data_IF_503100591621
#
_entry.id   IF_503100591621
#
_cell.length_a   1.000
_cell.length_b   1.000
_cell.length_c   1.000
_cell.angle_alpha   90.00
_cell.angle_beta   90.00
_cell.angle_gamma   90.00
#
_symmetry.space_group_name_H-M   'P 1'
#
loop_
_entity.id
_entity.type
_entity.pdbx_description
1 polymer ?
#
# COMPACT_ATOMS: atom_id res chain seq x y z
N UNK A 1 -7.13 -19.98 -7.78
CA UNK A 1 -6.56 -19.27 -8.75
C UNK A 1 -6.82 -18.06 -8.64
N UNK A 2 -8.43 -17.41 -7.60
CA UNK A 2 -8.19 -15.66 -7.06
C UNK A 2 -7.27 -15.64 -5.69
N UNK A 3 -7.38 -16.89 -4.73
CA UNK A 3 -6.99 -17.04 -3.43
C UNK A 3 -4.91 -16.59 -3.80
N UNK A 4 -3.87 -16.73 -4.38
CA UNK A 4 -2.98 -16.23 -4.46
C UNK A 4 -2.52 -14.73 -5.15
N UNK A 5 -3.45 -14.24 -5.65
CA UNK A 5 -3.63 -12.29 -5.83
C UNK A 5 -3.91 -11.43 -4.52
N UNK A 6 -4.46 -12.36 -3.89
CA UNK A 6 -4.84 -11.22 -2.33
C UNK A 6 -3.43 -11.82 -1.20
N UNK A 7 -2.64 -12.46 -1.20
CA UNK A 7 -1.83 -12.81 -0.40
C UNK A 7 -0.46 -12.12 -0.96
N UNK A 8 0.14 -11.45 -2.21
CA UNK A 8 1.14 -10.63 -2.42
C UNK A 8 1.14 -9.82 -2.15
N UNK A 9 0.17 -8.72 -1.68
CA UNK A 9 0.49 -7.29 -1.10
C UNK A 9 0.41 -7.01 -0.04
N UNK A 10 -0.26 -7.90 0.91
CA UNK A 10 -0.08 -8.58 2.48
C UNK A 10 1.17 -8.34 2.98
N UNK A 11 2.24 -9.30 1.84
CA UNK A 11 3.46 -9.54 2.25
C UNK A 11 4.28 -8.39 2.51
N UNK A 12 4.61 -7.36 1.35
CA UNK A 12 5.55 -6.31 1.54
C UNK A 12 5.31 -5.13 2.26
N UNK A 13 3.90 -5.21 2.77
CA UNK A 13 3.81 -4.22 3.91
C UNK A 13 4.07 -5.11 5.43
N UNK A 14 4.00 -5.96 5.83
CA UNK A 14 4.28 -7.00 6.89
C UNK A 14 5.95 -7.27 6.69
N UNK A 15 6.51 -7.07 5.89
CA UNK A 15 8.04 -6.77 5.44
C UNK A 15 7.94 -5.65 6.20
N UNK A 16 7.71 -4.56 5.59
CA UNK A 16 8.01 -3.09 5.56
C UNK A 16 7.64 -2.74 7.13
N UNK A 17 7.06 -3.09 7.53
CA UNK A 17 6.92 -2.73 9.28
C UNK A 17 7.92 -3.28 10.49
N UNK A 18 8.38 -4.86 9.69
CA UNK A 18 9.44 -5.47 10.35
C UNK A 18 10.58 -4.70 10.13
N UNK A 19 10.83 -4.03 9.28
CA UNK A 19 12.00 -3.14 8.77
C UNK A 19 12.01 -1.98 9.20
N UNK A 20 10.98 -1.05 9.37
CA UNK A 20 10.96 -0.18 9.53
C UNK A 20 11.10 -0.29 10.84
N UNK A 21 11.29 -1.28 11.95
CA UNK A 21 10.90 -1.44 13.56
C UNK A 21 12.37 -1.92 13.49
N UNK A 22 12.85 -2.92 13.15
CA UNK A 22 14.00 -3.07 12.70
C UNK A 22 15.23 -1.96 12.71
N UNK A 23 15.27 -1.56 11.51
CA UNK A 23 15.61 -0.42 11.31
C UNK A 23 15.38 1.19 12.28
N UNK A 24 14.35 1.35 13.05
CA UNK A 24 14.15 2.19 13.87
C UNK A 24 15.64 2.30 15.21
N UNK A 25 15.18 3.74 15.79
CA UNK A 25 16.20 4.53 16.69
C UNK A 25 16.16 3.48 18.04
N UNK A 26 15.05 3.22 18.40
CA UNK A 26 14.51 2.55 19.74
C UNK A 26 15.49 1.04 19.79
N UNK A 27 15.37 0.61 18.39
CA UNK A 27 15.80 -1.11 18.30
C UNK A 27 17.40 -1.36 18.62
N UNK A 28 17.88 0.14 17.46
CA UNK A 28 19.29 0.08 17.29
C UNK A 28 19.79 0.88 18.75
N UNK A 29 19.51 1.57 19.72
CA UNK A 29 19.80 2.20 20.91
C UNK A 29 19.78 0.59 22.33
N UNK A 30 18.47 0.13 21.91
CA UNK A 30 19.17 -1.19 22.39
C UNK A 30 20.03 -2.28 22.35
N UNK A 31 20.15 -2.46 20.89
CA UNK A 31 21.76 -2.98 20.62
C UNK A 31 22.54 -2.29 20.88
N UNK A 32 22.77 -1.62 20.52
CA UNK A 32 24.57 -0.38 21.38
C UNK A 32 24.12 -0.57 22.55
N UNK A 33 23.26 -0.89 23.39
CA UNK A 33 23.46 -0.86 24.82
C UNK A 33 23.63 -2.37 25.28
N UNK A 34 23.78 -3.53 24.70
CA UNK A 34 23.98 -4.55 24.63
C UNK A 34 25.86 -4.57 24.29
N UNK A 35 25.81 -4.00 23.35
CA UNK A 35 27.54 -3.83 23.32
C UNK A 35 27.34 -4.46 22.02
N UNK A 36 26.54 -4.48 20.93
CA UNK A 36 26.46 -5.37 19.90
C UNK A 36 27.47 -4.30 19.03
N UNK A 37 27.83 -5.07 18.02
CA UNK A 37 28.77 -4.51 17.00
C UNK A 37 28.12 -3.36 15.72
N UNK A 38 28.49 -2.16 16.21
CA UNK A 38 27.95 -0.60 14.98
C UNK A 38 27.52 -1.18 13.67
N UNK A 39 29.17 -2.07 13.37
CA UNK A 39 29.31 -2.70 12.10
C UNK A 39 28.07 -3.86 11.14
N UNK A 40 27.44 -4.45 12.55
CA UNK A 40 26.38 -5.46 12.21
C UNK A 40 24.87 -4.71 11.96
N UNK A 41 24.78 -3.71 12.67
CA UNK A 41 23.98 -2.77 13.17
C UNK A 41 23.35 -2.12 11.33
N UNK A 42 24.70 -1.67 11.46
CA UNK A 42 24.81 -0.57 9.76
C UNK A 42 24.56 -1.78 8.61
N UNK A 43 25.46 -3.03 8.53
CA UNK A 43 25.03 -3.94 7.42
C UNK A 43 23.58 -4.22 7.17
N UNK A 44 23.06 -4.44 8.72
CA UNK A 44 21.53 -5.12 8.67
C UNK A 44 20.40 -3.83 7.95
N UNK A 45 20.63 -2.47 7.94
CA UNK A 45 20.24 -1.50 7.61
C UNK A 45 20.09 -1.46 6.74
N UNK A 46 21.79 -1.51 5.54
CA UNK A 46 22.05 -1.58 4.27
C UNK A 46 21.21 -2.55 3.27
N UNK A 47 21.34 -3.99 3.83
CA UNK A 47 20.45 -5.23 3.16
C UNK A 47 19.24 -4.87 3.59
N UNK A 48 18.13 -4.06 4.99
CA UNK A 48 17.29 -4.53 4.59
C UNK A 48 16.89 -3.22 3.64
N UNK A 49 17.65 -1.92 3.13
CA UNK A 49 17.14 -1.02 2.13
C UNK A 49 17.28 -1.62 0.87
N UNK A 50 17.95 -2.28 0.61
CA UNK A 50 18.49 -2.62 -0.88
C UNK A 50 17.05 -3.41 -1.36
N UNK A 51 16.64 -4.97 -0.09
CA UNK A 51 15.69 -5.56 -0.21
C UNK A 51 14.40 -4.94 -0.62
N UNK A 52 13.94 -4.06 0.64
CA UNK A 52 12.68 -3.37 0.49
C UNK A 52 12.88 -2.19 -1.06
N UNK A 53 14.01 -1.89 -1.35
CA UNK A 53 13.88 -1.18 -2.66
C UNK A 53 13.14 -2.03 -3.96
N UNK A 54 13.30 -3.04 -3.82
CA UNK A 54 12.94 -4.10 -5.28
C UNK A 54 11.67 -5.30 -4.62
N UNK A 55 11.05 -4.76 -3.63
CA UNK A 55 10.29 -5.84 -3.01
C UNK A 55 8.34 -5.53 -3.81
N UNK A 56 8.38 -3.94 -4.56
CA UNK A 56 7.17 -3.93 -5.35
C UNK A 56 7.35 -4.55 -6.73
N UNK A 57 8.70 -4.54 -7.18
CA UNK A 57 8.70 -5.38 -8.45
C UNK A 57 8.83 -6.65 -8.41
N UNK A 58 9.11 -7.27 -7.33
CA UNK A 58 8.83 -8.87 -6.85
C UNK A 58 7.42 -9.18 -6.52
N UNK A 59 7.00 -8.53 -6.03
CA UNK A 59 5.69 -8.78 -5.93
C UNK A 59 5.08 -8.96 -7.06
N UNK A 60 4.84 -7.73 -7.92
CA UNK A 60 4.72 -7.68 -9.60
C UNK A 60 5.00 -9.05 -9.87
N UNK A 61 6.25 -9.64 -10.21
CA UNK A 61 6.56 -10.73 -10.70
C UNK A 61 6.54 -12.04 -10.31
N UNK A 62 6.05 -12.07 -9.03
CA UNK A 62 5.66 -13.27 -8.29
C UNK A 62 4.61 -14.33 -8.79
N UNK A 63 3.70 -13.50 -9.86
CA UNK A 63 2.82 -14.12 -10.39
C UNK A 63 3.27 -14.74 -11.87
N UNK A 64 4.29 -14.28 -12.32
CA UNK A 64 4.79 -15.06 -13.20
C UNK A 64 5.88 -16.15 -13.29
N UNK A 65 7.11 -15.71 -12.38
CA UNK A 65 8.22 -16.15 -12.07
C UNK A 65 8.09 -16.92 -10.86
N UNK A 66 8.30 -18.31 -10.27
CA UNK A 66 8.36 -18.79 -9.56
C UNK A 66 9.00 -19.00 -8.51
N UNK A 67 10.46 -18.59 -9.24
CA UNK A 67 11.44 -17.89 -8.51
C UNK A 67 11.61 -16.69 -7.64
N UNK A 68 10.73 -16.26 -8.05
CA UNK A 68 11.11 -14.14 -7.60
C UNK A 68 9.75 -15.03 -6.48
N UNK A 69 8.85 -15.93 -6.23
CA UNK A 69 7.84 -16.48 -5.71
C UNK A 69 8.67 -17.26 -4.32
N UNK A 70 9.61 -17.81 -4.89
CA UNK A 70 10.31 -18.67 -3.75
C UNK A 70 11.25 -17.45 -3.31
N UNK A 71 11.74 -16.06 -3.80
CA UNK A 71 12.87 -15.59 -2.92
C UNK A 71 11.66 -14.44 -1.65
N UNK A 72 10.56 -14.15 -2.41
CA UNK A 72 9.35 -13.89 -1.54
C UNK A 72 9.07 -14.43 -0.33
N UNK A 73 8.66 -16.09 -0.46
CA UNK A 73 8.29 -16.89 0.89
C UNK A 73 9.84 -17.40 1.80
N UNK A 74 10.79 -17.00 0.77
CA UNK A 74 11.80 -17.05 1.92
C UNK A 74 12.36 -15.31 2.68
N UNK A 75 11.82 -14.58 1.98
CA UNK A 75 12.28 -12.93 2.55
C UNK A 75 10.64 -13.02 3.90
N UNK A 76 9.46 -13.35 3.25
CA UNK A 76 8.63 -13.63 4.26
C UNK A 76 9.12 -14.72 5.70
N UNK A 77 9.36 -15.75 5.63
CA UNK A 77 9.88 -16.55 6.49
C UNK A 77 11.23 -15.51 7.32
N UNK A 78 12.16 -14.88 6.70
CA UNK A 78 13.17 -13.69 7.53
C UNK A 78 12.88 -13.17 8.16
N UNK A 79 11.16 -12.50 7.70
CA UNK A 79 10.19 -11.26 8.65
C UNK A 79 10.06 -11.99 10.04
N UNK A 80 9.39 -13.13 10.01
CA UNK A 80 8.92 -13.75 10.88
C UNK A 80 9.72 -13.78 12.06
N UNK A 81 11.12 -14.47 11.44
CA UNK A 81 12.38 -14.39 12.47
C UNK A 81 12.52 -13.28 13.07
N UNK A 82 12.48 -12.24 12.42
CA UNK A 82 12.44 -11.01 13.02
C UNK A 82 11.64 -10.20 13.60
N UNK A 83 10.58 -10.50 13.73
CA UNK A 83 9.45 -10.25 14.18
C UNK A 83 9.34 -10.79 15.80
N UNK A 84 9.87 -11.86 15.38
CA UNK A 84 9.53 -12.63 17.02
C UNK A 84 11.33 -12.07 17.99
N UNK A 85 12.16 -11.69 17.18
CA UNK A 85 13.37 -11.12 17.85
C UNK A 85 12.84 -9.44 18.52
N UNK A 86 12.37 -9.17 17.61
CA UNK A 86 11.38 -7.36 18.05
C UNK A 86 10.63 -7.64 19.23
N UNK A 87 9.65 -8.64 19.33
CA UNK A 87 8.82 -9.04 20.66
C UNK A 87 9.65 -9.37 21.50
N UNK A 88 10.70 -10.21 21.50
CA UNK A 88 11.42 -10.50 22.41
C UNK A 88 12.37 -9.23 22.85
N UNK A 89 12.67 -8.50 22.41
CA UNK A 89 13.70 -6.67 22.33
C UNK A 89 12.31 -6.27 23.20
N UNK A 90 11.21 -6.02 22.51
CA UNK A 90 10.09 -4.86 23.06
C UNK A 90 9.98 -5.29 24.57
N UNK A 91 9.81 -6.76 24.98
CA UNK A 91 9.70 -7.73 26.20
C UNK A 91 10.75 -6.82 26.91
N UNK A 92 11.76 -7.36 26.67
CA UNK A 92 13.52 -6.80 27.65
C UNK A 92 13.16 -5.48 27.94
N UNK A 93 12.85 -4.55 26.99
CA UNK A 93 12.70 -2.86 27.17
C UNK A 93 11.88 -2.79 28.46
N UNK A 94 10.95 -3.30 28.34
CA UNK A 94 9.42 -3.69 29.37
C UNK A 94 9.81 -3.78 30.45
N UNK A 95 10.74 -4.59 30.85
CA UNK A 95 10.65 -5.39 31.77
C UNK A 95 12.01 -4.38 32.48
N UNK A 96 12.83 -4.19 31.91
CA UNK A 96 14.24 -2.95 32.31
C UNK A 96 13.42 -1.69 32.64
N UNK A 97 12.21 -1.16 31.91
CA UNK A 97 11.53 -0.18 32.63
C UNK A 97 10.95 -0.20 33.93
N UNK A 98 10.13 -1.36 33.88
CA UNK A 98 9.79 -1.73 35.24
C UNK A 98 10.23 -2.18 36.22
N UNK A 99 11.78 -2.60 36.01
CA UNK A 99 12.46 -2.71 37.05
C UNK A 99 13.52 -1.67 37.91
N UNK A 100 13.54 -1.27 36.79
CA UNK A 100 14.29 0.89 37.10
C UNK A 100 13.26 1.85 38.14
N UNK A 101 12.20 1.19 38.08
CA UNK A 101 10.74 1.87 38.63
C UNK A 101 10.69 1.25 40.02
N UNK A 102 11.56 0.66 40.25
CA UNK A 102 11.13 -0.38 41.85
C UNK A 102 11.68 0.32 43.02
N UNK A 103 12.93 0.82 42.57
CA UNK A 103 14.24 1.27 43.64
C UNK A 103 13.52 1.78 44.89
N UNK A 104 12.63 1.37 45.85
CA UNK A 104 13.14 1.84 47.57
C UNK A 104 14.56 1.08 48.20
N UNK A 105 15.24 1.77 48.13
CA UNK A 105 16.45 1.41 49.60
C UNK A 105 17.25 0.19 49.70
N UNK A 106 18.24 0.10 49.32
CA UNK A 106 19.14 -0.70 50.20
C UNK A 106 19.03 -2.38 50.30
N UNK A 107 19.84 -2.67 49.24
CA UNK A 107 21.53 -3.85 49.73
C UNK A 107 21.79 -4.22 48.11
N UNK A 108 22.95 -3.02 48.26
CA UNK A 108 24.21 -3.17 47.17
C UNK A 108 25.27 -3.85 47.53
N UNK A 109 25.43 -5.27 46.93
CA UNK A 109 26.63 -6.11 46.54
C UNK A 109 25.96 -7.46 46.15
N UNK A 110 25.32 -7.75 46.47
CA UNK A 110 25.19 -9.12 46.12
C UNK A 110 24.03 -9.70 44.56
N UNK A 111 23.94 -8.78 44.15
CA UNK A 111 23.03 -8.58 43.09
C UNK A 111 23.84 -8.41 41.67
N UNK A 112 24.42 -7.35 41.82
CA UNK A 112 25.17 -7.52 40.65
C UNK A 112 26.19 -8.85 40.08
N UNK A 113 26.80 -9.82 40.64
CA UNK A 113 27.03 -11.20 40.13
C UNK A 113 26.17 -12.02 39.56
N UNK A 114 24.87 -11.98 39.67
CA UNK A 114 23.66 -13.25 39.44
C UNK A 114 23.23 -12.26 37.90
N UNK A 115 22.64 -10.96 37.79
CA UNK A 115 22.57 -10.57 36.43
C UNK A 115 23.46 -10.47 35.30
N UNK A 116 24.80 -9.88 36.21
CA UNK A 116 25.62 -9.83 34.42
C UNK A 116 26.01 -11.08 33.75
N UNK A 117 26.11 -12.41 34.46
CA UNK A 117 26.02 -13.52 33.56
C UNK A 117 24.32 -13.81 32.74
N UNK A 118 23.63 -13.71 33.33
CA UNK A 118 21.79 -13.95 32.66
C UNK A 118 22.17 -12.54 31.70
N UNK A 119 22.46 -11.30 31.38
CA UNK A 119 22.93 -10.48 30.50
C UNK A 119 23.62 -11.00 29.44
N UNK A 120 25.09 -11.66 30.31
CA UNK A 120 25.84 -11.82 28.82
C UNK A 120 24.97 -13.38 28.05
N UNK A 121 24.15 -14.03 28.37
CA UNK A 121 23.69 -14.97 28.16
C UNK A 121 23.15 -14.68 26.61
N UNK A 122 21.98 -13.68 27.42
CA UNK A 122 20.59 -13.34 26.55
C UNK A 122 21.30 -12.46 25.41
N UNK A 123 22.17 -11.41 25.59
CA UNK A 123 23.16 -10.63 24.68
C UNK A 123 23.60 -11.43 23.93
N UNK A 124 24.18 -12.50 23.81
CA UNK A 124 24.45 -13.66 23.30
C UNK A 124 23.52 -14.58 21.98
N UNK A 125 22.23 -14.88 22.62
CA UNK A 125 21.22 -15.53 22.13
C UNK A 125 20.97 -14.16 21.09
N UNK A 126 20.60 -12.99 21.76
CA UNK A 126 19.96 -12.15 21.05
C UNK A 126 20.65 -11.71 19.26
N UNK A 127 22.28 -11.49 19.77
CA UNK A 127 23.33 -11.55 18.77
C UNK A 127 23.24 -12.42 17.59
N UNK A 128 23.46 -13.81 18.11
CA UNK A 128 22.99 -14.90 17.03
C UNK A 128 22.13 -15.34 16.22
N UNK A 129 20.55 -14.56 17.03
CA UNK A 129 19.46 -14.33 16.36
C UNK A 129 19.67 -13.43 15.39
N UNK A 130 20.01 -12.32 15.29
CA UNK A 130 20.35 -11.11 14.52
C UNK A 130 21.29 -11.73 13.42
N UNK A 131 22.42 -12.27 13.75
CA UNK A 131 23.49 -12.55 12.84
C UNK A 131 22.99 -13.58 11.89
N UNK A 132 22.09 -14.53 12.38
CA UNK A 132 21.58 -15.64 11.62
C UNK A 132 20.29 -14.33 10.66
N UNK A 133 19.13 -13.85 10.87
CA UNK A 133 18.54 -13.01 9.93
C UNK A 133 19.61 -12.20 8.89
N UNK A 134 20.33 -11.55 9.47
CA UNK A 134 21.27 -10.68 8.31
C UNK A 134 21.70 -11.75 7.18
N UNK A 135 22.34 -12.75 7.74
CA UNK A 135 22.75 -14.13 6.92
C UNK A 135 21.82 -14.53 5.36
N UNK A 136 20.69 -14.57 5.91
CA UNK A 136 19.58 -14.89 5.53
C UNK A 136 19.39 -13.66 4.35
N UNK A 137 18.97 -12.60 4.90
CA UNK A 137 18.84 -10.99 4.48
C UNK A 137 19.92 -10.95 3.04
N UNK A 138 21.28 -10.71 3.49
CA UNK A 138 22.23 -10.93 2.58
C UNK A 138 22.06 -12.17 1.73
N UNK A 139 22.05 -13.18 1.83
CA UNK A 139 21.78 -14.65 0.50
C UNK A 139 20.35 -13.76 -0.07
N UNK A 140 19.68 -13.09 0.29
CA UNK A 140 18.52 -12.98 -0.55
C UNK A 140 18.97 -11.66 -1.39
N UNK A 141 19.65 -10.77 -1.06
CA UNK A 141 20.13 -9.32 -1.50
C UNK A 141 21.09 -9.74 -3.02
N UNK A 142 22.09 -10.71 -2.40
CA UNK A 142 22.55 -11.24 -3.71
C UNK A 142 22.23 -11.92 -4.94
N UNK A 143 20.59 -11.98 -4.27
CA UNK A 143 19.91 -13.15 -5.72
C UNK A 143 19.22 -12.13 -6.06
N UNK A 144 19.25 -10.76 -6.12
CA UNK A 144 18.32 -9.74 -6.30
C UNK A 144 18.56 -9.43 -7.84
N UNK A 145 19.58 -9.19 -8.21
CA UNK A 145 20.46 -9.17 -9.45
C UNK A 145 20.11 -10.76 -10.34
N UNK A 146 20.34 -11.76 -10.13
CA UNK A 146 20.28 -13.46 -10.53
C UNK A 146 18.41 -13.25 -10.72
N UNK A 147 18.05 -12.49 -10.04
CA UNK A 147 16.51 -12.51 -10.20
C UNK A 147 15.66 -11.53 -10.93
N UNK A 148 16.85 -10.60 -11.60
CA UNK A 148 16.50 -9.57 -12.31
C UNK A 148 15.36 -8.44 -12.00
N UNK A 149 15.68 -8.07 -10.24
CA UNK A 149 14.31 -7.53 -9.56
C UNK A 149 15.15 -6.14 -9.97
N UNK A 150 14.19 -5.15 -9.82
CA UNK A 150 14.83 -3.72 -10.26
C UNK A 150 14.20 -3.09 -9.49
N UNK A 151 14.23 -1.83 -8.85
CA UNK A 151 14.25 -0.84 -7.83
C UNK A 151 13.33 0.14 -8.80
N UNK A 152 11.72 -0.24 -9.18
CA UNK A 152 11.05 0.58 -9.49
C UNK A 152 10.63 1.50 -10.96
N UNK A 153 12.44 2.01 -11.22
CA UNK A 153 12.42 2.63 -12.19
C UNK A 153 12.41 1.74 -13.27
N UNK A 154 11.59 1.56 -14.22
CA UNK A 154 11.96 1.54 -15.79
C UNK A 154 11.45 0.16 -16.29
N UNK A 155 10.60 -0.88 -15.48
CA UNK A 155 10.23 -2.03 -16.59
C UNK A 155 8.73 -2.10 -16.24
N UNK A 156 7.83 -1.91 -17.37
CA UNK A 156 6.61 -1.82 -17.56
C UNK A 156 5.73 -2.95 -16.65
N UNK A 157 4.67 -2.51 -16.03
CA UNK A 157 4.28 -4.08 -15.31
C UNK A 157 3.68 -4.81 -16.37
N UNK A 158 3.41 -5.98 -15.83
CA UNK A 158 2.63 -7.00 -16.41
C UNK A 158 0.93 -6.59 -16.88
N UNK A 159 0.40 -6.95 -17.75
CA UNK A 159 -1.05 -6.49 -18.40
C UNK A 159 -1.96 -6.88 -17.28
N UNK A 160 -1.83 -5.92 -16.08
CA UNK A 160 -3.39 -6.60 -15.54
C UNK A 160 -4.92 -6.36 -16.03
N UNK A 161 -5.72 -6.86 -15.80
CA UNK A 161 -7.00 -7.09 -15.88
C UNK A 161 -7.90 -5.69 -16.11
N UNK A 162 -8.82 -5.56 -16.18
CA UNK A 162 -9.14 -3.73 -16.40
C UNK A 162 -9.95 -3.63 -15.02
N UNK A 163 -10.17 -2.49 -13.69
CA UNK A 163 -10.90 -2.91 -12.33
C UNK A 163 -12.22 -2.11 -13.17
N UNK A 164 -13.30 -2.56 -12.31
CA UNK A 164 -14.49 -2.20 -13.04
C UNK A 164 -14.63 -0.96 -11.41
N UNK A 165 -16.24 -0.51 -11.40
CA UNK A 165 -16.84 0.46 -10.34
C UNK A 165 -17.46 -0.72 -9.37
N UNK A 166 -17.99 -1.64 -9.68
CA UNK A 166 -18.67 -2.62 -8.89
C UNK A 166 -18.26 -3.01 -7.96
N UNK A 167 -18.79 -3.09 -6.93
CA UNK A 167 -18.07 -3.74 -5.70
C UNK A 167 -19.05 -4.48 -4.42
N UNK A 168 -18.08 -5.43 -3.94
CA UNK A 168 -19.42 -6.10 -3.16
C UNK A 168 -19.34 -5.35 -1.29
N UNK A 169 -19.92 -4.39 -1.26
CA UNK A 169 -19.61 -4.23 0.12
C UNK A 169 -19.95 -4.47 1.33
N UNK A 170 -20.18 -6.19 1.72
CA UNK A 170 -19.96 -7.08 2.84
C UNK A 170 -18.77 -7.30 3.08
N UNK A 171 -17.57 -7.21 2.01
CA UNK A 171 -16.63 -7.86 2.07
C UNK A 171 -15.48 -6.75 2.63
N UNK A 172 -15.46 -5.47 3.05
CA UNK A 172 -14.78 -4.72 3.10
C UNK A 172 -14.66 -4.16 5.05
N UNK A 173 -13.44 -4.38 5.37
CA UNK A 173 -13.11 -4.12 6.96
C UNK A 173 -12.18 -2.78 6.93
N UNK A 174 -12.24 -2.12 8.25
CA UNK A 174 -11.71 -1.46 8.85
C UNK A 174 -10.96 -0.12 7.78
N UNK A 175 -11.87 0.25 7.09
CA UNK A 175 -11.58 1.30 6.08
C UNK A 175 -12.31 2.38 6.37
N UNK A 176 -13.45 2.78 7.40
CA UNK A 176 -14.42 3.38 7.55
C UNK A 176 -13.72 5.01 7.95
N UNK A 177 -12.45 4.93 8.27
CA UNK A 177 -11.95 5.77 8.61
C UNK A 177 -11.73 7.10 6.87
N UNK A 178 -10.70 6.02 6.84
CA UNK A 178 -10.31 6.10 5.22
C UNK A 178 -11.19 7.02 4.16
N UNK A 179 -12.07 6.43 4.27
CA UNK A 179 -13.69 6.25 3.27
C UNK A 179 -14.01 7.49 3.48
N UNK A 180 -14.42 8.08 5.05
CA UNK A 180 -14.99 9.45 5.47
C UNK A 180 -14.21 10.64 5.06
N UNK A 181 -12.80 10.38 5.36
CA UNK A 181 -11.67 11.27 5.01
C UNK A 181 -11.99 11.41 3.31
N UNK A 182 -12.06 10.86 2.70
CA UNK A 182 -12.12 10.57 1.41
C UNK A 182 -13.50 11.58 1.08
N UNK A 183 -14.31 11.06 1.69
CA UNK A 183 -16.17 11.56 1.10
C UNK A 183 -16.39 13.00 1.61
N UNK A 184 -15.37 13.45 2.27
CA UNK A 184 -15.37 14.59 3.26
C UNK A 184 -15.00 15.86 2.19
N UNK A 185 -13.35 15.28 1.64
CA UNK A 185 -13.12 15.86 0.74
C UNK A 185 -13.50 15.64 -0.59
N UNK A 186 -14.06 14.97 -1.35
CA UNK A 186 -15.31 14.92 -2.59
C UNK A 186 -16.49 15.85 -2.15
N UNK A 187 -17.37 15.99 -1.27
CA UNK A 187 -17.97 16.57 -0.32
C UNK A 187 -17.86 18.62 -0.60
N UNK A 188 -16.67 18.84 0.21
CA UNK A 188 -15.85 19.99 -0.12
C UNK A 188 -15.65 20.98 -1.15
N UNK A 189 -16.22 21.75 -1.41
CA UNK A 189 -16.42 22.83 -2.48
C UNK A 189 -15.15 23.88 -2.04
N UNK A 190 -14.13 23.40 -2.98
CA UNK A 190 -12.77 24.08 -2.83
C UNK A 190 -12.74 25.53 -2.56
N UNK A 191 -12.27 26.36 -1.86
CA UNK A 191 -12.64 27.64 -1.83
C UNK A 191 -11.19 28.46 -2.67
N UNK A 192 -10.20 28.15 -3.31
CA UNK A 192 -9.85 28.47 -4.31
C UNK A 192 -9.95 28.63 -5.97
N UNK A 193 -9.31 29.50 -6.59
CA UNK A 193 -10.29 29.54 -8.22
C UNK A 193 -9.91 28.50 -8.94
N UNK A 194 -9.28 27.44 -8.24
CA UNK A 194 -9.49 26.43 -9.21
C UNK A 194 -10.83 25.16 -9.22
N UNK A 195 -11.50 25.52 -10.44
CA UNK A 195 -12.92 24.57 -10.39
C UNK A 195 -12.97 23.13 -10.21
N UNK A 196 -11.65 22.33 -10.07
CA UNK A 196 -11.54 20.86 -10.56
C UNK A 196 -10.71 20.59 -8.90
N UNK A 197 -11.14 19.88 -8.17
CA UNK A 197 -10.06 19.20 -7.15
C UNK A 197 -9.82 17.96 -7.76
N UNK A 198 -8.62 17.37 -7.17
CA UNK A 198 -7.88 16.26 -7.66
C UNK A 198 -7.26 15.76 -6.38
N UNK A 199 -8.06 14.24 -5.86
CA UNK A 199 -7.67 13.63 -4.80
C UNK A 199 -6.83 12.45 -4.97
N UNK A 200 -5.55 12.45 -5.00
CA UNK A 200 -4.83 11.16 -5.51
C UNK A 200 -5.11 10.15 -3.98
N UNK A 201 -5.16 8.81 -4.18
CA UNK A 201 -4.86 7.70 -2.96
C UNK A 201 -3.70 6.83 -3.20
N UNK A 202 -2.83 7.08 -2.68
CA UNK A 202 -1.78 6.33 -3.24
C UNK A 202 -1.12 4.93 -1.88
N UNK A 203 -0.41 4.57 -2.23
CA UNK A 203 0.02 3.07 -1.28
C UNK A 203 0.11 2.24 -2.04
N UNK A 204 0.59 1.02 -1.55
CA UNK A 204 1.60 0.02 -1.66
C UNK A 204 0.73 -1.15 -2.81
N UNK A 205 1.10 -2.01 -3.47
CA UNK A 205 0.07 -2.94 -4.69
C UNK A 205 -0.71 -3.31 -2.93
N UNK A 206 -2.31 -3.82 -3.55
CA UNK A 206 -3.07 -4.88 -3.16
C UNK A 206 -3.36 -4.42 -1.69
N UNK A 207 -3.30 -3.10 -1.49
CA UNK A 207 -3.44 -2.38 -0.03
C UNK A 207 -4.69 -2.02 0.00
N UNK A 208 -6.06 -1.82 -1.21
CA UNK A 208 -7.06 -1.73 -1.02
C UNK A 208 -7.34 -0.26 -1.60
N UNK A 209 -6.69 0.44 -2.23
CA UNK A 209 -7.04 1.49 -2.71
C UNK A 209 -7.95 1.63 -4.14
N UNK A 210 -8.40 0.56 -4.89
CA UNK A 210 -9.41 0.60 -6.04
C UNK A 210 -10.91 0.15 -4.61
N UNK A 211 -9.99 -0.44 -4.08
CA UNK A 211 -11.50 -1.04 -3.14
C UNK A 211 -12.36 0.36 -2.48
N UNK A 212 -11.46 0.77 -1.90
CA UNK A 212 -11.77 2.07 -1.45
C UNK A 212 -12.45 2.78 -2.78
N UNK A 213 -12.06 3.41 -3.27
CA UNK A 213 -11.89 4.40 -4.51
C UNK A 213 -13.79 3.53 -5.01
N UNK A 214 -14.00 2.40 -4.49
CA UNK A 214 -14.74 2.09 -5.54
C UNK A 214 -16.05 2.16 -3.92
N UNK A 215 -16.07 1.91 -3.16
CA UNK A 215 -16.65 2.10 -1.59
C UNK A 215 -17.17 3.67 -2.07
N UNK A 216 -16.28 4.18 -1.89
CA UNK A 216 -16.46 6.15 -2.22
C UNK A 216 -17.29 6.45 -3.47
N UNK A 217 -16.59 5.76 -3.88
CA UNK A 217 -17.91 6.10 -5.67
C UNK A 217 -19.21 5.42 -5.58
N UNK A 218 -19.46 4.50 -5.11
CA UNK A 218 -20.54 4.30 -4.64
C UNK A 218 -21.34 4.45 -3.51
N UNK A 219 -21.01 5.03 -2.97
CA UNK A 219 -21.57 5.91 -2.02
C UNK A 219 -22.59 6.75 -2.26
N UNK A 220 -24.04 6.49 -0.95
CA UNK A 220 -25.03 7.54 -1.57
C UNK A 220 -24.65 8.99 -1.64
N UNK A 221 -24.42 9.79 -0.38
CA UNK A 221 -23.97 11.21 -0.64
C UNK A 221 -23.06 11.97 -1.76
N UNK A 222 -22.27 10.98 -2.23
CA UNK A 222 -21.55 10.78 -3.46
C UNK A 222 -22.38 11.25 -4.69
N UNK A 223 -23.48 9.54 -4.78
CA UNK A 223 -24.25 9.41 -6.08
C UNK A 223 -25.02 10.97 -5.98
N UNK A 224 -25.53 11.18 -4.82
CA UNK A 224 -26.31 12.44 -4.92
C UNK A 224 -25.81 13.84 -5.29
N UNK A 225 -24.55 14.35 -5.13
CA UNK A 225 -23.91 14.89 -5.21
C UNK A 225 -23.57 15.47 -5.94
N UNK A 226 -22.54 14.38 -7.40
CA UNK A 226 -22.19 14.47 -8.39
C UNK A 226 -23.62 14.08 -9.56
N UNK A 227 -23.42 15.34 -10.71
CA UNK A 227 -24.48 14.92 -11.47
C UNK A 227 -24.08 13.67 -12.84
N UNK A 228 -22.81 13.62 -13.48
CA UNK A 228 -22.19 13.43 -13.91
C UNK A 228 -20.52 12.51 -13.21
N UNK A 229 -20.91 11.11 -13.48
CA UNK A 229 -19.69 10.18 -12.68
C UNK A 229 -19.10 9.30 -14.04
N UNK A 230 -18.22 9.07 -13.70
CA UNK A 230 -16.96 8.00 -14.74
C UNK A 230 -15.97 7.45 -14.14
N UNK A 231 -15.85 5.79 -14.14
CA UNK A 231 -14.51 5.33 -13.73
C UNK A 231 -14.08 4.57 -14.76
N UNK A 232 -12.43 4.83 -15.20
CA UNK A 232 -11.67 4.23 -15.94
C UNK A 232 -10.33 3.65 -15.23
N UNK A 233 -10.38 2.36 -15.43
CA UNK A 233 -9.13 1.81 -15.04
C UNK A 233 -7.74 2.24 -16.11
N UNK A 234 -6.79 3.13 -15.90
CA UNK A 234 -5.90 3.61 -16.81
C UNK A 234 -4.88 2.36 -16.98
N UNK A 235 -4.84 1.96 -18.18
CA UNK A 235 -4.32 0.73 -18.78
C UNK A 235 -2.48 1.45 -18.30
N UNK A 236 -1.76 0.30 -17.99
CA UNK A 236 -0.21 1.14 -17.90
C UNK A 236 0.14 1.99 -19.27
N UNK A 237 -0.21 1.91 -20.19
CA UNK A 237 0.21 2.80 -21.16
C UNK A 237 -0.89 4.12 -20.62
N UNK A 238 -0.68 4.84 -20.61
CA UNK A 238 -1.63 6.45 -20.71
C UNK A 238 -2.33 7.26 -21.62
N UNK A 239 -2.84 6.13 -22.32
CA UNK A 239 -3.92 6.65 -23.58
C UNK A 239 -4.69 7.56 -23.22
N UNK A 240 -4.77 9.03 -23.43
CA UNK A 240 -5.20 9.87 -23.62
C UNK A 240 -6.53 9.91 -24.72
N UNK A 241 -6.52 9.25 -25.56
CA UNK A 241 -7.61 8.92 -26.57
C UNK A 241 -8.81 7.66 -25.94
N UNK A 242 -7.72 6.42 -25.58
CA UNK A 242 -8.83 5.87 -24.71
C UNK A 242 -9.28 5.89 -23.65
N UNK A 243 -8.83 7.15 -22.65
CA UNK A 243 -9.17 7.18 -21.32
C UNK A 243 -10.00 8.69 -21.63
N UNK A 244 -9.75 9.46 -22.36
CA UNK A 244 -11.21 10.47 -23.36
C UNK A 244 -12.53 9.59 -23.65
N UNK A 245 -12.07 8.80 -24.47
CA UNK A 245 -13.39 8.13 -25.00
C UNK A 245 -13.78 7.37 -24.29
N UNK A 246 -13.70 6.79 -22.83
CA UNK A 246 -13.96 5.74 -21.97
C UNK A 246 -14.44 6.82 -20.75
N UNK A 247 -14.55 8.04 -20.69
CA UNK A 247 -15.28 9.10 -19.41
C UNK A 247 -16.17 9.56 -20.96
N UNK A 248 -15.77 9.90 -21.92
CA UNK A 248 -17.22 10.37 -22.87
C UNK A 248 -18.32 9.14 -22.71
N UNK A 249 -17.74 8.21 -23.39
CA UNK A 249 -18.80 7.13 -23.18
C UNK A 249 -20.10 6.54 -21.62
N UNK A 250 -18.87 6.95 -21.46
CA UNK A 250 -19.87 6.74 -19.81
C UNK A 250 -20.47 7.92 -19.10
N UNK A 251 -19.86 8.84 -19.77
CA UNK A 251 -21.34 10.27 -19.22
C UNK A 251 -22.29 10.87 -20.47
N UNK A 252 -22.02 10.46 -21.56
CA UNK A 252 -22.79 10.48 -22.35
C UNK A 252 -24.25 9.44 -22.84
N UNK A 253 -23.54 8.37 -21.89
CA UNK A 253 -24.43 7.15 -22.05
C UNK A 253 -24.45 6.84 -23.70
N UNK A 254 -23.41 6.59 -24.23
CA UNK A 254 -23.54 6.16 -25.42
C UNK A 254 -22.03 5.45 -26.06
N UNK A 255 -22.25 4.54 -26.96
CA UNK A 255 -20.86 3.67 -27.31
C UNK A 255 -20.50 3.97 -28.36
N UNK A 256 -21.16 5.00 -29.29
CA UNK A 256 -20.58 5.37 -30.88
C UNK A 256 -19.63 6.05 -31.28
N UNK A 257 -18.58 5.84 -30.70
CA UNK A 257 -17.14 7.13 -30.93
C UNK A 257 -15.97 6.28 -31.54
N UNK A 258 -16.22 5.36 -32.09
CA UNK A 258 -15.03 4.57 -32.95
C UNK A 258 -14.66 5.15 -33.65
N UNK A 259 -15.03 5.72 -34.52
CA UNK A 259 -14.19 6.90 -35.45
C UNK A 259 -13.70 8.22 -35.52
N UNK A 260 -14.39 8.70 -34.03
CA UNK A 260 -14.02 9.87 -33.61
C UNK A 260 -12.42 10.07 -33.51
N UNK A 261 -11.86 11.29 -33.68
CA UNK A 261 -10.00 11.64 -33.46
C UNK A 261 -9.97 12.63 -32.09
N UNK A 262 -9.25 12.76 -31.49
CA UNK A 262 -9.27 12.62 -29.77
C UNK A 262 -9.56 14.54 -29.86
N UNK A 263 -9.32 15.22 -30.94
CA UNK A 263 -10.23 16.85 -30.82
C UNK A 263 -11.45 16.74 -30.54
N UNK A 264 -12.43 16.07 -31.28
CA UNK A 264 -13.65 15.59 -31.34
C UNK A 264 -14.16 15.23 -30.23
N UNK A 265 -13.19 13.95 -29.63
CA UNK A 265 -13.38 13.63 -28.62
C UNK A 265 -13.52 14.64 -27.52
N UNK A 266 -12.47 15.11 -27.42
CA UNK A 266 -11.96 16.23 -26.53
C UNK A 266 -12.96 17.45 -26.28
N UNK A 267 -13.70 17.92 -27.67
CA UNK A 267 -14.86 19.11 -27.50
C UNK A 267 -16.10 18.58 -27.38
N UNK A 268 -16.43 17.67 -27.79
CA UNK A 268 -17.68 16.88 -27.34
C UNK A 268 -17.85 16.61 -25.40
N UNK A 269 -16.69 16.37 -25.08
CA UNK A 269 -16.77 16.15 -23.51
C UNK A 269 -16.79 17.45 -22.50
N UNK A 270 -16.04 18.48 -23.42
CA UNK A 270 -16.25 19.48 -22.63
C UNK A 270 -17.16 20.37 -22.48
N UNK A 271 -18.20 19.92 -23.72
CA UNK A 271 -20.03 20.78 -23.64
C UNK A 271 -20.19 19.86 -22.95
N UNK A 272 -20.35 18.50 -22.55
CA UNK A 272 -20.82 17.48 -21.89
C UNK A 272 -21.07 18.02 -21.01
N UNK A 273 -19.67 18.12 -20.21
CA UNK A 273 -19.44 18.59 -18.85
C UNK A 273 -19.10 19.89 -18.61
N UNK A 274 -19.49 20.87 -19.26
CA UNK A 274 -19.91 22.28 -19.27
C UNK A 274 -20.91 22.39 -18.55
N UNK A 275 -20.88 23.29 -17.08
CA UNK A 275 -21.51 23.48 -16.31
C UNK A 275 -22.30 22.71 -15.01
N UNK A 276 -21.75 21.57 -15.26
CA UNK A 276 -22.08 20.25 -14.78
C UNK A 276 -21.19 19.75 -13.28
N UNK A 277 -21.80 19.51 -12.03
CA UNK A 277 -20.53 19.02 -11.03
C UNK A 277 -20.30 17.31 -11.70
N UNK A 278 -19.20 17.08 -11.95
CA UNK A 278 -18.59 15.42 -12.04
C UNK A 278 -17.71 14.59 -11.33
N UNK A 279 -17.75 13.33 -11.42
CA UNK A 279 -16.42 13.04 -10.34
C UNK A 279 -16.10 12.09 -11.51
N UNK A 280 -14.90 12.03 -11.91
CA UNK A 280 -13.92 11.26 -13.09
C UNK A 280 -12.93 10.23 -11.76
N UNK A 281 -13.35 9.10 -11.87
CA UNK A 281 -12.26 8.49 -11.17
C UNK A 281 -11.11 8.07 -11.86
N UNK A 282 -10.05 7.86 -12.06
CA UNK A 282 -8.97 7.17 -12.37
C UNK A 282 -8.13 6.34 -11.90
N UNK A 283 -8.27 5.24 -11.95
CA UNK A 283 -7.67 4.05 -11.44
C UNK A 283 -6.37 3.39 -11.87
N UNK A 284 -5.52 3.18 -11.00
CA UNK A 284 -4.16 2.58 -11.08
C UNK A 284 -3.18 3.04 -12.43
N UNK A 285 -3.31 4.63 -11.60
CA UNK A 285 -2.25 5.14 -12.44
C UNK A 285 -0.94 5.55 -13.02
N UNK A 286 -0.51 5.36 -13.64
CA UNK A 286 1.53 5.05 -13.91
C UNK A 286 2.17 6.33 -14.42
N UNK A 287 1.25 7.27 -15.13
CA UNK A 287 2.13 8.40 -16.07
C UNK A 287 2.61 9.13 -15.10
N UNK A 288 3.59 9.77 -15.12
CA UNK A 288 4.40 10.77 -14.82
C UNK A 288 4.81 11.91 -15.77
N UNK A 289 4.32 12.32 -16.97
CA UNK A 289 4.14 13.16 -18.42
C UNK A 289 3.15 14.13 -17.29
N UNK A 290 3.52 15.38 -16.82
CA UNK A 290 3.04 16.52 -16.53
C UNK A 290 2.10 17.22 -17.93
N UNK A 291 2.70 16.90 -19.01
CA UNK A 291 2.33 17.54 -20.09
C UNK A 291 0.48 16.82 -20.85
N UNK A 292 0.89 15.39 -20.83
CA UNK A 292 0.11 15.05 -20.71
C UNK A 292 -0.98 15.16 -19.98
N UNK A 293 -0.89 14.07 -18.69
CA UNK A 293 -1.86 15.00 -17.79
C UNK A 293 -2.53 16.53 -17.78
N UNK A 294 -1.96 17.41 -18.25
CA UNK A 294 -2.41 18.90 -18.17
C UNK A 294 -3.39 18.61 -19.80
N UNK A 295 -3.08 18.06 -20.76
CA UNK A 295 -3.29 18.05 -21.74
C UNK A 295 -4.83 17.23 -21.67
N UNK A 296 -5.25 15.94 -20.81
CA UNK A 296 -6.51 15.10 -20.69
C UNK A 296 -6.74 16.39 -19.97
N UNK A 297 -6.86 17.34 -19.39
CA UNK A 297 -7.33 17.84 -17.95
C UNK A 297 -7.93 19.17 -18.81
N UNK A 298 -7.72 19.29 -19.96
CA UNK A 298 -8.47 20.63 -21.15
C UNK A 298 -10.23 20.57 -20.91
N UNK A 299 -10.32 19.51 -21.38
CA UNK A 299 -12.16 19.33 -21.68
C UNK A 299 -12.80 19.59 -20.18
N UNK A 300 -11.65 19.16 -19.21
CA UNK A 300 -12.66 19.21 -17.01
C UNK A 300 -13.02 20.88 -16.91
N UNK A 301 -11.82 21.72 -17.39
CA UNK A 301 -11.83 22.86 -17.48
C UNK A 301 -13.16 23.59 -17.44
N UNK A 302 -14.07 23.06 -18.08
CA UNK A 302 -15.07 24.11 -17.98
C UNK A 302 -16.27 23.48 -17.37
N UNK A 303 -16.29 22.35 -16.24
CA UNK A 303 -17.05 21.63 -15.14
C UNK A 303 -17.56 23.07 -14.21
N UNK A 304 -18.37 22.49 -13.52
CA UNK A 304 -19.20 23.41 -12.35
C UNK A 304 -17.57 23.41 -11.12
N UNK A 305 -17.70 24.14 -10.35
CA UNK A 305 -17.25 24.29 -9.09
C UNK A 305 -17.30 23.56 -7.99
N UNK A 306 -16.87 22.26 -7.60
CA UNK A 306 -17.05 21.39 -7.07
C UNK A 306 -16.58 20.43 -7.63
N UNK A 307 -16.25 19.91 -8.95
CA UNK A 307 -15.97 18.95 -9.53
C UNK A 307 -14.31 18.28 -9.29
N UNK A 308 -14.65 16.56 -9.08
CA UNK A 308 -13.71 16.39 -9.00
C UNK A 308 -13.34 15.08 -9.90
N UNK A 309 -11.69 14.67 -9.33
CA UNK A 309 -10.82 13.68 -9.91
C UNK A 309 -10.31 12.98 -9.00
N UNK A 310 -10.80 11.95 -8.72
CA UNK A 310 -10.34 10.86 -7.60
C UNK A 310 -9.50 9.64 -8.67
N UNK A 311 -7.65 9.53 -7.64
CA UNK A 311 -7.08 9.11 -8.27
C UNK A 311 -6.42 8.01 -7.67
N UNK A 312 -6.20 6.53 -8.29
CA UNK A 312 -5.37 6.19 -7.57
C UNK A 312 -4.29 5.37 -8.14
N UNK A 313 -2.83 5.10 -7.20
CA UNK A 313 -1.59 4.84 -7.67
C UNK A 313 -0.73 4.41 -6.59
N UNK A 314 0.29 3.46 -6.95
CA UNK A 314 1.00 3.42 -6.06
C UNK A 314 2.19 4.05 -5.85
N UNK A 315 2.16 5.13 -7.48
CA UNK A 315 3.92 6.22 -7.28
C UNK A 315 3.59 7.38 -6.63
N UNK A 316 4.65 7.99 -6.12
CA UNK A 316 4.72 8.89 -5.49
C UNK A 316 4.45 10.37 -6.66
N UNK A 317 5.70 9.92 -7.61
CA UNK A 317 5.53 11.16 -8.56
C UNK A 317 4.73 11.62 -9.28
N UNK A 318 3.62 10.73 -9.60
CA UNK A 318 2.08 10.66 -10.50
C UNK A 318 1.88 11.55 -9.14
N UNK A 319 1.28 10.73 -7.97
CA UNK A 319 0.02 12.09 -7.16
C UNK A 319 1.01 13.34 -6.76
N UNK A 320 1.90 13.36 -6.70
CA UNK A 320 2.41 14.78 -6.59
C UNK A 320 1.85 15.45 -8.24
N UNK A 321 2.08 15.03 -9.29
CA UNK A 321 2.20 15.84 -10.42
C UNK A 321 0.78 16.06 -10.30
N UNK A 322 -0.10 15.24 -9.68
CA UNK A 322 -1.89 14.88 -10.15
C UNK A 322 -2.50 15.81 -8.95
N UNK A 323 -1.85 16.06 -8.16
CA UNK A 323 -2.89 16.71 -6.61
C UNK A 323 -3.51 17.76 -6.76
N UNK A 324 -4.50 18.13 -6.04
CA UNK A 324 -4.99 19.68 -5.74
C UNK A 324 -5.00 19.96 -4.20
N UNK A 325 -5.10 18.40 -3.61
CA UNK A 325 -4.85 18.49 -2.12
C UNK A 325 -4.00 17.31 -1.91
N UNK A 326 -3.42 17.39 -0.62
CA UNK A 326 -2.53 16.57 -0.04
C UNK A 326 -3.17 14.92 -0.63
N UNK A 327 -2.56 14.23 -0.79
CA UNK A 327 -2.20 12.93 -0.99
C UNK A 327 -2.82 11.88 0.57
N UNK A 328 -3.75 11.43 -0.02
CA UNK A 328 -4.25 10.26 0.89
C UNK A 328 -3.06 8.97 1.16
N UNK A 329 -2.01 8.90 1.66
CA UNK A 329 -1.83 7.65 1.95
C UNK A 329 -2.35 6.50 2.88
N UNK A 330 -2.90 5.61 1.71
CA UNK A 330 -3.50 4.47 2.26
C UNK A 330 -2.58 3.38 2.76
N UNK A 331 -2.59 3.51 4.10
CA UNK A 331 -1.34 2.59 5.19
C UNK A 331 -2.73 1.28 5.29
N UNK A 332 -1.80 0.21 5.31
CA UNK A 332 -2.05 -1.10 5.59
C UNK A 332 -2.82 -1.17 7.03
N UNK A 333 -3.82 -2.02 6.98
CA UNK A 333 -4.77 -2.75 8.24
C UNK A 333 -3.83 -3.12 8.88
N UNK A 334 -3.84 -2.34 10.00
CA UNK A 334 -3.60 -3.18 11.41
C UNK A 334 -4.05 -4.40 11.93
N UNK A 335 -2.41 -5.41 12.21
CA UNK A 335 -3.03 -6.55 12.40
C UNK A 335 -4.35 -7.14 13.25
N UNK A 336 -4.60 -6.57 14.12
CA UNK A 336 -5.83 -6.92 14.92
C UNK A 336 -7.36 -6.83 13.79
N UNK A 337 -7.37 -5.83 12.90
CA UNK A 337 -8.16 -5.69 12.26
C UNK A 337 -7.93 -6.81 10.61
N UNK A 338 -7.00 -6.96 10.57
CA UNK A 338 -6.38 -8.02 9.59
C UNK A 338 -6.70 -9.36 10.40
N UNK A 339 -6.46 -9.88 11.38
CA UNK A 339 -7.30 -11.24 12.40
C UNK A 339 -8.89 -11.68 11.93
N UNK A 340 -9.51 -10.14 11.77
CA UNK A 340 -10.64 -10.20 11.93
C UNK A 340 -11.22 -10.47 10.59
N UNK A 341 -10.59 -9.94 9.25
CA UNK A 341 -11.11 -10.15 7.61
C UNK A 341 -10.47 -11.77 7.54
N UNK A 342 -9.09 -11.94 8.14
CA UNK A 342 -8.81 -13.23 8.06
C UNK A 342 -10.06 -14.35 8.84
N UNK A 343 -10.65 -13.97 9.94
CA UNK A 343 -11.86 -15.30 10.44
C UNK A 343 -12.90 -15.13 9.86
N UNK A 344 -13.52 -13.89 9.39
CA UNK A 344 -14.45 -13.48 8.14
C UNK A 344 -14.52 -14.83 6.76
N UNK A 345 -13.14 -14.83 6.43
CA UNK A 345 -12.71 -15.34 5.59
C UNK A 345 -12.90 -16.60 5.49
N UNK A 346 -12.03 -17.61 6.81
CA UNK A 346 -12.61 -18.74 6.94
C UNK A 346 -13.28 -19.23 7.44
N UNK A 347 -13.98 -19.17 8.56
CA UNK A 347 -15.64 -19.08 8.59
C UNK A 347 -16.56 -19.43 7.62
N UNK A 348 -16.44 -18.99 6.67
CA UNK A 348 -18.06 -19.59 5.57
C UNK A 348 -17.02 -20.76 5.27
N UNK A 349 -15.83 -20.61 4.97
CA UNK A 349 -15.06 -21.65 4.19
C UNK A 349 -15.49 -23.75 4.94
N UNK A 350 -15.39 -23.60 6.36
CA UNK A 350 -15.79 -24.51 7.10
C UNK A 350 -17.05 -25.29 6.96
N UNK A 351 -18.00 -24.41 6.60
CA UNK A 351 -19.12 -24.67 6.55
C UNK A 351 -19.50 -24.83 4.77
N UNK A 352 -19.00 -25.15 4.22
CA UNK A 352 -18.77 -25.51 2.76
C UNK A 352 -18.44 -26.27 2.87
N UNK A 353 -16.86 -27.33 3.67
CA UNK A 353 -16.40 -28.42 3.40
C UNK A 353 -17.42 -29.42 4.68
N UNK A 354 -17.91 -28.81 5.47
CA UNK A 354 -19.03 -29.49 6.19
C UNK A 354 -20.10 -30.09 5.55
N UNK A 355 -20.98 -29.25 4.55
CA UNK A 355 -22.05 -29.61 3.39
C UNK A 355 -21.49 -30.91 2.53
N UNK A 356 -20.02 -30.78 2.13
CA UNK A 356 -19.96 -32.26 1.41
C UNK A 356 -19.49 -33.61 1.86
N UNK A 357 -19.88 -33.42 3.26
CA UNK A 357 -19.65 -34.67 4.07
C UNK A 357 -21.07 -35.15 4.56
N UNK A 358 -22.01 -34.77 3.71
CA UNK A 358 -23.16 -35.81 3.92
C UNK A 358 -24.26 -35.26 2.50
N UNK A 359 -23.80 -36.12 1.81
CA UNK A 359 -24.58 -36.97 0.57
C UNK A 359 -24.26 -38.28 0.31
#
# INVERSE_FOLDING_TARGET
MAASLVGGAFLSATLQVVFDRLASQDVVDYLRGKKLNDELINNLKTVLSAVNAVLDDAEDKQITNPNVKQWLDELEDASYDADDLLDEITTDVLQSKLEAGSGTSNSSKSIINFFSSSLNIYDRKTKNKLEKILKRLKFLEERIYVLGLNTGVGEKPLPRPPTTSLIEEAEVFGRDGDKEAIIKLLLTDGGGGNKIGVIPIKGMGGVGKTTLAQLVYNHDQVKEHFELKSWVCVSEEFDIYKVTKTILSAVANSESYDNADLDSLQIKLKELLAGKKFLIVLDDVWNENYVKWENMCKPFKNGAQGSKILVTTRNESVAQIMRTVPTQNLEHLKMKIAGNYFKSMYFPMKILLHIQHWK
#
